data_IF_597888846855
#
_entry.id   IF_597888846855
#
_cell.length_a   1.000
_cell.length_b   1.000
_cell.length_c   1.000
_cell.angle_alpha   90.00
_cell.angle_beta   90.00
_cell.angle_gamma   90.00
#
_symmetry.space_group_name_H-M   'P 1'
#
loop_
_entity.id
_entity.type
_entity.pdbx_description
1 polymer ?
#
# COMPACT_ATOMS: atom_id res chain seq x y z
N UNK A 1 5.84 -26.94 1.84
CA UNK A 1 4.70 -26.61 0.77
C UNK A 1 4.96 -25.20 -0.39
N UNK A 2 4.88 -25.46 -1.66
CA UNK A 2 4.95 -24.20 -2.34
C UNK A 2 3.74 -24.33 -2.52
N UNK A 3 2.71 -22.66 -2.31
CA UNK A 3 1.84 -22.12 -2.40
C UNK A 3 1.83 -21.32 -4.40
N UNK A 4 0.88 -21.95 -4.89
CA UNK A 4 0.50 -21.23 -6.57
C UNK A 4 -0.33 -20.21 -6.53
N UNK A 5 -0.02 -19.57 -7.35
CA UNK A 5 -0.93 -18.04 -7.33
C UNK A 5 -0.99 -17.73 -8.60
N UNK A 6 -1.96 -17.33 -9.30
CA UNK A 6 -2.13 -16.69 -10.74
C UNK A 6 -1.57 -15.66 -10.86
N UNK A 7 -1.25 -14.64 -9.43
CA UNK A 7 -1.28 -13.27 -10.27
C UNK A 7 -0.64 -12.91 -8.73
N UNK A 8 0.70 -12.35 -8.91
CA UNK A 8 1.31 -11.36 -8.09
C UNK A 8 1.31 -9.97 -7.81
N UNK A 9 0.56 -9.36 -6.73
CA UNK A 9 0.81 -7.84 -7.05
C UNK A 9 1.70 -7.41 -5.63
N UNK A 10 2.77 -6.68 -6.19
CA UNK A 10 3.69 -6.20 -5.50
C UNK A 10 3.24 -4.90 -5.30
N UNK A 11 2.46 -4.22 -3.88
CA UNK A 11 1.83 -2.88 -3.20
C UNK A 11 0.91 -2.85 -3.03
N UNK A 12 0.42 -3.06 -2.34
CA UNK A 12 -1.30 -2.83 -1.57
C UNK A 12 -1.67 -1.63 -1.44
N UNK A 13 -1.38 -0.80 -2.48
CA UNK A 13 -1.99 0.24 -2.68
C UNK A 13 -3.18 -0.01 -3.28
N UNK A 14 -4.10 1.63 -3.61
CA UNK A 14 -5.29 1.34 -4.03
C UNK A 14 -5.26 0.81 -5.54
N UNK A 15 -4.61 1.04 -6.46
CA UNK A 15 -4.61 0.78 -7.76
C UNK A 15 -4.45 -0.97 -7.58
N UNK A 16 -3.47 -1.35 -6.72
CA UNK A 16 -2.52 -2.80 -6.33
C UNK A 16 -4.05 -3.51 -5.60
N UNK A 17 -4.57 -2.95 -4.66
CA UNK A 17 -6.03 -3.47 -3.89
C UNK A 17 -7.05 -3.38 -5.01
N UNK A 18 -7.18 -2.62 -5.82
CA UNK A 18 -8.62 -2.39 -6.90
C UNK A 18 -8.62 -3.72 -7.41
N UNK A 19 -7.12 -3.86 -8.39
CA UNK A 19 -6.85 -4.49 -9.32
C UNK A 19 -6.86 -6.30 -8.67
N UNK A 20 -6.29 -6.83 -7.72
CA UNK A 20 -6.56 -7.93 -6.74
C UNK A 20 -7.98 -8.19 -6.41
N UNK A 21 -9.13 -7.11 -6.09
CA UNK A 21 -10.45 -7.37 -5.79
C UNK A 21 -11.03 -7.97 -7.37
N UNK A 22 -10.78 -7.32 -8.88
CA UNK A 22 -11.22 -7.93 -9.74
C UNK A 22 -10.96 -9.00 -9.71
N UNK A 23 -9.07 -9.25 -10.02
CA UNK A 23 -8.38 -10.63 -10.27
C UNK A 23 -9.52 -11.62 -9.63
N UNK A 24 -9.74 -11.35 -8.24
CA UNK A 24 -10.65 -12.23 -7.34
C UNK A 24 -11.83 -12.63 -7.61
N UNK A 25 -12.73 -11.63 -8.38
CA UNK A 25 -14.19 -11.67 -8.81
C UNK A 25 -14.30 -12.13 -9.49
N UNK A 26 -13.04 -12.79 -10.55
CA UNK A 26 -12.97 -13.44 -11.75
C UNK A 26 -12.18 -14.90 -11.08
N UNK A 27 -12.34 -15.33 -10.06
CA UNK A 27 -11.84 -16.70 -9.53
C UNK A 27 -10.75 -16.66 -9.61
N UNK A 28 -9.50 -15.93 -9.79
CA UNK A 28 -7.95 -16.19 -10.28
C UNK A 28 -7.49 -16.17 -8.62
N UNK A 29 -6.83 -16.64 -8.23
CA UNK A 29 -5.60 -16.59 -6.75
C UNK A 29 -4.69 -15.77 -6.60
N UNK A 30 -4.60 -14.48 -6.27
CA UNK A 30 -4.34 -13.36 -6.33
C UNK A 30 -3.32 -13.29 -4.61
N UNK A 31 -2.16 -13.12 -5.04
CA UNK A 31 -0.84 -12.87 -3.46
C UNK A 31 -0.62 -11.66 -3.72
N UNK A 32 -1.02 -11.12 -2.87
CA UNK A 32 -0.51 -9.42 -2.72
C UNK A 32 0.37 -9.21 -1.33
N UNK A 33 1.54 -8.57 -1.81
CA UNK A 33 2.69 -8.18 -0.68
C UNK A 33 2.92 -7.06 -0.56
N UNK A 34 2.48 -6.58 0.50
CA UNK A 34 2.84 -5.12 0.85
C UNK A 34 4.10 -4.67 2.29
N UNK A 35 5.20 -4.19 2.06
CA UNK A 35 6.26 -3.57 3.00
C UNK A 35 5.42 -3.27 4.30
N UNK A 36 4.41 -2.47 3.83
CA UNK A 36 3.97 -1.79 5.24
C UNK A 36 3.26 -2.84 5.64
N UNK A 37 2.74 -2.25 6.89
CA UNK A 37 1.06 -3.26 8.07
C UNK A 37 -0.38 -2.47 7.37
N UNK A 38 -1.38 -3.31 7.80
CA UNK A 38 -2.48 -2.84 8.58
C UNK A 38 -2.51 -1.36 8.91
N UNK A 39 -3.35 -0.80 8.35
CA UNK A 39 -3.82 0.87 8.81
C UNK A 39 -4.86 0.65 9.19
N UNK A 40 -5.16 0.31 10.99
CA UNK A 40 -6.60 -0.21 11.60
C UNK A 40 -7.60 1.14 11.39
N UNK A 41 -6.78 1.85 12.15
CA UNK A 41 -7.68 3.20 12.71
C UNK A 41 -7.95 4.15 11.18
N UNK A 42 -8.42 5.20 10.65
CA UNK A 42 -8.56 5.91 9.91
C UNK A 42 -8.96 7.21 10.31
N UNK A 43 -9.02 8.43 9.78
CA UNK A 43 -9.25 9.88 10.40
C UNK A 43 -9.28 10.71 11.05
N UNK A 44 -7.33 9.88 11.29
CA UNK A 44 -6.52 11.10 12.35
C UNK A 44 -5.48 10.54 11.75
N UNK A 45 -4.31 11.72 11.77
CA UNK A 45 -2.80 11.30 10.84
C UNK A 45 -2.18 10.91 12.03
N UNK A 46 -2.29 10.71 13.28
CA UNK A 46 -1.25 10.26 14.18
C UNK A 46 -1.98 8.56 13.96
N UNK A 47 -2.63 8.17 13.55
CA UNK A 47 -2.67 6.76 12.97
C UNK A 47 -2.25 6.07 12.55
N UNK A 48 -1.51 7.21 11.29
CA UNK A 48 -0.94 7.22 9.64
C UNK A 48 0.35 7.51 9.88
N UNK A 49 1.13 8.28 10.88
CA UNK A 49 2.30 8.65 11.32
C UNK A 49 3.16 7.69 11.02
N UNK A 50 3.05 6.33 11.26
CA UNK A 50 3.99 5.44 11.78
C UNK A 50 4.20 4.68 10.38
N UNK A 51 3.60 5.02 9.48
CA UNK A 51 3.68 4.43 8.07
C UNK A 51 4.00 4.88 6.91
N UNK A 52 4.06 6.71 7.40
CA UNK A 52 5.05 7.55 6.11
C UNK A 52 6.52 7.14 6.27
N UNK A 53 6.81 6.71 4.84
CA UNK A 53 8.00 6.84 4.86
C UNK A 53 9.26 7.58 5.15
N UNK A 54 10.28 7.52 5.96
CA UNK A 54 11.67 8.60 5.90
C UNK A 54 10.63 9.90 6.13
N UNK A 55 9.79 10.04 7.35
CA UNK A 55 8.67 10.98 7.48
C UNK A 55 9.91 12.56 7.27
N UNK A 56 9.47 12.54 6.03
CA UNK A 56 10.00 14.66 5.91
C UNK A 56 11.51 14.49 5.32
N UNK A 57 12.06 12.89 5.22
CA UNK A 57 13.63 13.16 4.69
C UNK A 57 13.46 12.91 3.08
N UNK A 58 12.76 12.07 2.82
CA UNK A 58 12.65 12.07 1.61
C UNK A 58 12.25 13.04 0.64
N UNK A 59 13.38 13.88 0.04
CA UNK A 59 13.08 14.72 -1.02
C UNK A 59 13.07 14.31 -2.64
N UNK A 60 12.30 14.87 -3.39
CA UNK A 60 13.05 14.78 -4.65
C UNK A 60 14.04 15.64 -5.01
N UNK A 61 14.54 15.43 -6.71
CA UNK A 61 15.96 16.23 -6.90
C UNK A 61 16.23 17.51 -7.01
N UNK A 62 15.14 18.30 -6.31
CA UNK A 62 14.79 19.71 -6.53
C UNK A 62 14.42 20.01 -4.92
N UNK A 63 14.54 19.31 -4.47
CA UNK A 63 14.55 19.53 -2.94
C UNK A 63 13.25 19.36 -2.46
N UNK A 64 11.80 18.99 -2.95
CA UNK A 64 10.50 18.93 -2.35
C UNK A 64 10.43 17.73 -2.04
N UNK A 65 9.57 18.05 -0.42
CA UNK A 65 9.20 16.59 -0.23
C UNK A 65 7.85 16.06 -0.51
N UNK A 66 8.60 14.67 -0.08
CA UNK A 66 7.73 13.07 -1.15
C UNK A 66 7.19 13.10 -0.09
N UNK A 67 6.28 13.04 0.40
CA UNK A 67 4.83 12.01 1.69
C UNK A 67 4.66 11.34 0.75
N UNK A 68 4.45 9.80 1.04
CA UNK A 68 4.06 8.80 0.69
C UNK A 68 3.64 7.52 1.79
N UNK A 69 2.89 6.97 1.75
CA UNK A 69 2.61 5.88 2.97
C UNK A 69 3.05 4.62 2.67
N UNK A 70 3.53 3.77 3.19
CA UNK A 70 3.49 2.29 3.02
C UNK A 70 3.01 1.78 4.19
N UNK A 71 1.58 1.15 3.69
CA UNK A 71 0.67 0.37 4.39
C UNK A 71 -0.31 -0.12 3.45
N UNK A 72 -0.91 -0.89 3.62
CA UNK A 72 -2.92 -1.71 3.40
C UNK A 72 -3.08 -0.21 3.43
N UNK A 73 -3.30 -0.02 1.79
CA UNK A 73 -3.89 1.27 1.25
C UNK A 73 -3.37 2.22 0.02
N UNK A 74 -2.04 2.41 0.97
CA UNK A 74 -0.94 3.02 0.25
C UNK A 74 -1.13 5.00 0.78
N UNK A 75 -0.83 5.52 -0.32
CA UNK A 75 -1.34 7.03 -0.18
C UNK A 75 -2.58 7.40 0.02
N UNK A 76 -3.65 6.46 -0.47
CA UNK A 76 -4.94 7.25 -0.64
C UNK A 76 -5.53 6.76 0.74
N UNK A 77 -5.06 6.37 1.92
CA UNK A 77 -5.17 6.78 3.33
C UNK A 77 -5.26 8.11 3.75
N UNK A 78 -4.57 8.68 3.01
CA UNK A 78 -4.33 10.24 3.66
C UNK A 78 -4.56 11.34 2.38
N UNK A 79 -5.53 11.08 1.22
CA UNK A 79 -5.51 12.11 0.49
C UNK A 79 -6.80 11.87 0.29
#
# INVERSE_FOLDING_TARGET
MQERYDYIIVGAGLCGLVLAKELSQKNKRVLILERGGYIRNLGSIMYVAPFYDKIGLAKSRQGVINLRVLGVGGTSVVS
#
